data_IF_815136911340
#
_entry.id   IF_815136911340
#
_cell.length_a   1.000
_cell.length_b   1.000
_cell.length_c   1.000
_cell.angle_alpha   90.00
_cell.angle_beta   90.00
_cell.angle_gamma   90.00
#
_symmetry.space_group_name_H-M   'P 1'
#
loop_
_entity.id
_entity.type
_entity.pdbx_description
1 polymer ?
#
# COMPACT_ATOMS: atom_id res chain seq x y z
N UNK A 1 46.26 43.03 -35.44
CA UNK A 1 46.32 42.10 -34.32
C UNK A 1 45.04 41.92 -33.71
N UNK A 2 44.01 40.88 -34.02
CA UNK A 2 42.50 40.88 -33.98
C UNK A 2 42.79 39.57 -32.67
N UNK A 3 41.86 40.23 -31.35
CA UNK A 3 41.78 39.17 -30.41
C UNK A 3 40.50 38.64 -30.57
N UNK A 4 40.31 37.27 -30.70
CA UNK A 4 39.09 36.77 -31.03
C UNK A 4 38.72 36.47 -29.15
N UNK A 5 37.44 37.04 -28.95
CA UNK A 5 37.19 36.84 -27.58
C UNK A 5 36.11 35.57 -27.89
N UNK A 6 36.08 34.40 -27.43
CA UNK A 6 35.27 33.34 -27.62
C UNK A 6 34.94 33.43 -26.20
N UNK A 7 33.56 33.29 -26.53
CA UNK A 7 32.18 33.82 -25.24
C UNK A 7 32.03 31.94 -24.51
N UNK A 8 32.07 31.82 -24.37
CA UNK A 8 32.14 29.80 -23.74
C UNK A 8 30.51 30.50 -22.79
N UNK A 9 29.60 29.78 -23.60
CA UNK A 9 28.28 30.01 -22.63
C UNK A 9 27.98 27.99 -22.30
N UNK A 10 28.24 28.66 -20.63
CA UNK A 10 28.11 27.58 -19.93
C UNK A 10 26.23 26.83 -20.24
N UNK A 11 25.93 26.19 -20.68
CA UNK A 11 24.66 25.99 -20.54
C UNK A 11 24.72 24.79 -18.81
N UNK A 12 24.19 25.66 -18.29
CA UNK A 12 23.36 25.19 -17.03
C UNK A 12 22.48 24.76 -17.44
N UNK A 13 22.98 23.40 -17.32
CA UNK A 13 21.75 22.30 -17.68
C UNK A 13 20.79 21.93 -15.97
N UNK A 14 19.95 22.45 -15.39
CA UNK A 14 19.09 22.28 -14.18
C UNK A 14 18.68 21.08 -14.55
N UNK A 15 19.07 20.02 -13.85
CA UNK A 15 18.57 18.94 -13.75
C UNK A 15 17.43 19.38 -12.74
N UNK A 16 16.04 19.22 -12.94
CA UNK A 16 14.68 19.38 -11.96
C UNK A 16 14.88 18.17 -11.83
N UNK A 17 15.24 17.13 -10.12
CA UNK A 17 15.25 16.15 -9.69
C UNK A 17 13.64 16.26 -9.57
N UNK A 18 12.52 15.89 -10.24
CA UNK A 18 11.25 15.75 -9.96
C UNK A 18 11.64 14.52 -8.63
N UNK A 19 10.70 15.19 -7.56
CA UNK A 19 10.73 14.60 -6.39
C UNK A 19 9.54 13.37 -6.83
N UNK A 20 10.06 12.23 -7.08
CA UNK A 20 9.04 10.95 -7.13
C UNK A 20 7.78 10.90 -6.24
N UNK A 21 7.19 11.28 -6.14
CA UNK A 21 5.87 11.49 -5.03
C UNK A 21 6.10 9.93 -4.39
N UNK A 22 6.93 9.15 -3.92
CA UNK A 22 7.00 8.34 -2.75
C UNK A 22 5.81 7.52 -1.85
N UNK A 23 4.84 8.47 -1.81
CA UNK A 23 3.93 8.27 -1.09
C UNK A 23 2.55 8.33 -1.45
N UNK A 24 1.43 7.73 -1.72
CA UNK A 24 0.13 8.06 -1.85
C UNK A 24 -0.13 8.14 -0.32
N UNK A 25 -1.25 9.77 0.05
CA UNK A 25 -2.32 9.53 0.63
C UNK A 25 -3.53 9.26 0.90
N UNK A 26 -3.81 8.71 1.62
CA UNK A 26 -5.32 8.34 1.27
C UNK A 26 -6.09 9.19 2.23
N UNK A 27 -7.55 9.07 1.40
CA UNK A 27 -8.87 9.55 1.78
C UNK A 27 -8.96 9.07 3.51
N UNK A 28 -9.75 10.16 4.51
CA UNK A 28 -9.86 9.97 6.01
C UNK A 28 -10.64 8.61 5.63
N UNK A 29 -10.49 7.54 6.91
CA UNK A 29 -11.48 5.87 6.36
C UNK A 29 -13.07 6.30 6.91
N UNK A 30 -14.15 5.88 6.46
CA UNK A 30 -15.28 6.13 6.85
C UNK A 30 -15.65 5.27 7.77
N UNK A 31 -15.54 5.39 8.92
CA UNK A 31 -15.76 4.51 10.70
C UNK A 31 -17.04 4.44 11.00
N UNK A 32 -18.08 5.21 9.77
CA UNK A 32 -19.67 4.76 10.09
C UNK A 32 -20.21 4.42 8.83
N UNK A 33 -21.44 4.05 9.05
CA UNK A 33 -22.45 3.38 7.70
C UNK A 33 -21.82 2.31 7.46
N UNK A 34 -22.14 1.98 6.05
CA UNK A 34 -21.93 0.25 5.40
C UNK A 34 -23.43 -0.54 5.20
N UNK A 35 -22.80 -1.79 5.08
CA UNK A 35 -23.96 -3.04 5.33
C UNK A 35 -23.52 -3.02 6.99
N UNK A 36 -24.54 -3.48 8.02
CA UNK A 36 -24.51 -4.73 8.76
C UNK A 36 -23.88 -5.63 8.70
N UNK A 37 -22.83 -5.70 9.84
CA UNK A 37 -21.61 -7.09 9.98
C UNK A 37 -23.00 -8.30 9.65
N UNK A 38 -23.68 -8.77 10.16
CA UNK A 38 -24.12 -9.47 9.88
C UNK A 38 -24.90 -9.70 8.61
N UNK A 39 -25.39 -9.21 7.84
CA UNK A 39 -25.64 -8.93 6.62
C UNK A 39 -24.75 -9.24 5.15
N UNK A 40 -23.45 -8.50 6.15
CA UNK A 40 -22.03 -8.54 5.11
C UNK A 40 -21.82 -10.30 5.07
N UNK A 41 -21.71 -10.56 6.43
CA UNK A 41 -21.51 -12.01 6.77
C UNK A 41 -22.01 -12.89 5.55
N UNK A 42 -23.36 -12.41 5.72
CA UNK A 42 -24.06 -13.74 4.99
C UNK A 42 -24.01 -13.67 3.04
N UNK A 43 -23.94 -12.45 2.70
CA UNK A 43 -23.19 -12.67 1.85
C UNK A 43 -21.86 -13.01 1.28
N UNK A 44 -20.97 -13.03 2.21
CA UNK A 44 -19.80 -12.92 1.61
C UNK A 44 -19.72 -14.43 0.72
N UNK A 45 -18.89 -14.72 0.18
CA UNK A 45 -18.42 -15.60 -0.63
C UNK A 45 -16.79 -15.27 -1.61
N UNK A 46 -16.79 -16.87 -1.42
CA UNK A 46 -15.52 -16.50 -2.12
C UNK A 46 -16.14 -16.39 -3.97
N UNK A 47 -14.86 -15.44 -4.28
CA UNK A 47 -15.07 -15.15 -5.68
C UNK A 47 -13.82 -15.28 -6.34
N UNK A 48 -13.97 -16.11 -7.49
CA UNK A 48 -12.44 -16.07 -8.37
C UNK A 48 -12.97 -15.41 -9.73
N UNK A 49 -14.09 -15.08 -10.11
CA UNK A 49 -14.15 -14.52 -11.59
C UNK A 49 -14.10 -12.86 -11.59
N UNK A 50 -12.97 -12.48 -10.81
CA UNK A 50 -12.95 -11.00 -11.02
C UNK A 50 -12.71 -10.04 -12.47
N UNK A 51 -13.28 -9.41 -12.06
CA UNK A 51 -13.72 -8.29 -13.22
C UNK A 51 -12.19 -7.29 -14.20
N UNK A 52 -10.95 -7.31 -14.59
CA UNK A 52 -10.35 -6.96 -14.48
C UNK A 52 -10.60 -5.58 -14.95
N UNK A 53 -11.68 -4.92 -15.10
CA UNK A 53 -11.98 -3.33 -15.62
C UNK A 53 -12.84 -2.32 -14.40
N UNK A 54 -12.75 -3.16 -13.00
CA UNK A 54 -13.23 -2.54 -11.92
C UNK A 54 -11.99 -2.48 -10.99
N UNK A 55 -12.54 -1.65 -10.85
CA UNK A 55 -11.36 -0.41 -9.88
C UNK A 55 -11.98 -0.61 -8.54
N UNK A 56 -11.08 -0.56 -7.34
CA UNK A 56 -11.46 0.50 -5.82
C UNK A 56 -11.38 1.35 -6.42
N UNK A 57 -12.12 2.83 -5.62
CA UNK A 57 -12.17 4.12 -5.27
C UNK A 57 -11.06 4.42 -4.29
N UNK A 58 -10.37 5.20 -4.23
CA UNK A 58 -9.28 5.37 -3.22
C UNK A 58 -10.34 5.50 -1.61
N UNK A 59 -10.97 6.12 -1.71
CA UNK A 59 -12.19 5.64 -0.48
C UNK A 59 -12.59 4.41 -0.19
N UNK A 60 -12.77 3.63 -0.81
CA UNK A 60 -12.74 2.25 -0.44
C UNK A 60 -11.32 1.51 -0.32
N UNK A 61 -10.55 2.04 -1.04
CA UNK A 61 -9.29 1.14 -0.45
C UNK A 61 -8.47 2.01 0.85
N UNK A 62 -8.92 3.23 1.07
CA UNK A 62 -8.77 3.55 2.35
C UNK A 62 -9.58 2.82 3.39
N UNK A 63 -10.75 2.31 3.57
CA UNK A 63 -11.50 1.88 4.11
C UNK A 63 -11.49 0.25 4.66
N UNK A 64 -10.88 -0.03 3.08
CA UNK A 64 -10.30 -1.53 3.15
C UNK A 64 -9.19 -1.59 4.00
N UNK A 65 -8.33 -0.73 4.19
CA UNK A 65 -6.84 -1.02 4.60
C UNK A 65 -6.91 -0.21 6.44
N UNK A 66 -7.87 0.38 6.73
CA UNK A 66 -8.28 0.64 7.93
C UNK A 66 -9.26 -0.24 8.52
N UNK A 67 -9.78 -1.10 8.13
CA UNK A 67 -10.48 -2.07 7.94
C UNK A 67 -9.51 -3.25 9.13
N UNK A 68 -8.50 -3.70 7.76
CA UNK A 68 -7.48 -4.56 7.98
C UNK A 68 -6.42 -4.23 9.06
N UNK A 69 -5.79 -3.16 9.17
CA UNK A 69 -4.60 -2.86 9.88
C UNK A 69 -4.60 -1.23 10.57
N UNK A 70 -5.99 -0.65 10.40
CA UNK A 70 -5.95 0.43 11.05
C UNK A 70 -5.69 0.94 12.37
N UNK A 71 -5.60 2.18 12.70
CA UNK A 71 -5.56 2.43 14.11
C UNK A 71 -6.78 3.07 14.69
N UNK A 72 -7.11 2.42 15.27
CA UNK A 72 -8.47 2.39 15.95
C UNK A 72 -8.62 3.13 17.62
N UNK A 73 -7.46 3.60 18.01
CA UNK A 73 -7.65 3.62 19.44
C UNK A 73 -6.54 4.75 19.49
N UNK A 74 -6.60 6.18 21.01
CA UNK A 74 -5.42 6.63 21.13
C UNK A 74 -4.00 6.45 21.22
N UNK A 75 -4.11 5.18 21.71
CA UNK A 75 -3.03 4.42 22.16
C UNK A 75 -2.08 3.67 21.46
N UNK A 76 -2.37 3.80 20.00
CA UNK A 76 -1.81 3.10 18.71
C UNK A 76 -2.48 1.55 18.67
N UNK A 77 -3.44 1.26 19.16
CA UNK A 77 -3.66 -0.27 18.96
C UNK A 77 -4.53 -0.12 17.54
N UNK A 78 -4.71 -1.66 17.22
CA UNK A 78 -4.83 -2.14 15.68
C UNK A 78 -6.06 -2.31 15.79
N UNK A 79 -7.17 -2.28 14.95
CA UNK A 79 -8.22 -2.58 14.10
C UNK A 79 -8.58 -4.26 14.54
N UNK A 80 -7.34 -4.85 14.16
CA UNK A 80 -6.90 -6.20 14.15
C UNK A 80 -5.93 -6.82 15.36
N UNK A 81 -6.28 -7.47 16.16
CA UNK A 81 -5.62 -8.24 17.44
C UNK A 81 -4.43 -8.41 17.08
N UNK A 82 -3.85 -7.85 17.87
CA UNK A 82 -1.93 -8.37 18.15
C UNK A 82 -1.45 -8.64 19.59
N UNK A 83 -1.23 -9.65 19.69
CA UNK A 83 -0.68 -10.64 21.19
C UNK A 83 0.68 -9.21 21.66
N UNK A 84 0.35 -8.88 22.51
CA UNK A 84 1.09 -8.50 23.83
C UNK A 84 1.29 -6.88 23.03
N UNK A 85 0.09 -6.47 21.75
CA UNK A 85 0.74 -5.21 20.54
C UNK A 85 1.89 -5.07 20.35
N UNK A 86 2.24 -6.28 19.89
CA UNK A 86 4.09 -6.41 19.25
C UNK A 86 3.64 -5.37 17.58
N UNK A 87 2.32 -5.67 17.46
CA UNK A 87 1.96 -5.16 15.96
C UNK A 87 2.85 -5.29 15.00
N UNK A 88 3.06 -7.09 14.49
CA UNK A 88 3.71 -8.00 14.12
C UNK A 88 3.62 -7.82 12.30
N UNK A 89 2.43 -7.48 12.13
CA UNK A 89 2.17 -7.29 10.00
C UNK A 89 2.49 -6.43 10.16
N UNK A 90 2.68 -6.19 9.03
CA UNK A 90 3.08 -5.51 8.06
C UNK A 90 2.08 -5.50 6.69
N UNK A 91 1.23 -4.36 6.21
CA UNK A 91 0.57 -4.61 4.96
C UNK A 91 1.10 -4.04 3.73
N UNK A 92 1.48 -5.27 2.80
CA UNK A 92 2.05 -4.90 1.51
C UNK A 92 0.64 -4.56 0.69
N UNK A 93 0.55 -3.82 -0.23
CA UNK A 93 -0.54 -3.81 -1.41
C UNK A 93 0.29 -4.09 -2.65
N UNK A 94 -0.07 -4.96 -3.50
CA UNK A 94 -0.14 -5.12 -4.96
C UNK A 94 -0.91 -5.05 -5.92
N UNK A 95 -0.62 -3.48 -6.72
CA UNK A 95 -1.58 -2.86 -7.62
C UNK A 95 -0.80 -3.47 -9.00
N UNK A 96 -1.68 -2.98 -10.00
CA UNK A 96 -1.53 -2.68 -11.74
C UNK A 96 -0.30 -1.51 -12.02
N UNK A 97 0.29 -0.76 -11.26
CA UNK A 97 1.17 0.36 -11.28
C UNK A 97 2.31 -0.03 -10.40
N UNK A 98 2.11 -0.74 -9.52
CA UNK A 98 3.30 -0.46 -8.34
C UNK A 98 2.97 -1.18 -6.73
N UNK A 99 3.95 -1.68 -6.03
CA UNK A 99 3.65 -2.18 -4.60
C UNK A 99 3.67 -1.04 -3.42
N UNK A 100 3.29 -1.39 -2.50
CA UNK A 100 2.76 -0.54 -1.46
C UNK A 100 2.98 -1.23 -0.16
N UNK A 101 3.98 -0.64 1.19
CA UNK A 101 3.78 -0.63 2.15
C UNK A 101 2.72 0.38 2.92
N UNK A 102 1.67 -0.51 3.47
CA UNK A 102 0.61 0.89 4.24
C UNK A 102 1.08 1.61 5.55
N UNK A 103 0.99 2.72 5.29
CA UNK A 103 1.71 3.30 6.74
C UNK A 103 0.65 3.45 7.73
N UNK A 104 0.14 2.82 8.50
CA UNK A 104 -1.23 3.31 9.32
C UNK A 104 -1.32 4.02 10.47
N UNK A 105 0.19 4.56 10.84
CA UNK A 105 0.05 6.12 11.49
C UNK A 105 -0.75 7.45 10.34
N UNK A 106 0.40 7.09 9.21
CA UNK A 106 0.21 8.31 8.25
C UNK A 106 -0.91 8.50 7.65
N UNK A 107 -1.73 7.18 7.67
CA UNK A 107 -2.74 6.29 6.58
C UNK A 107 -2.36 6.64 5.31
N UNK A 108 -1.31 5.82 4.80
CA UNK A 108 -0.73 6.44 3.36
C UNK A 108 -0.33 5.26 2.61
N UNK A 109 0.25 4.94 1.79
CA UNK A 109 1.11 3.84 0.63
C UNK A 109 1.78 4.68 0.59
N UNK A 110 3.39 4.06 1.06
CA UNK A 110 4.73 4.36 0.88
C UNK A 110 4.78 3.11 -0.24
N UNK A 111 5.94 3.92 -1.40
CA UNK A 111 6.22 3.09 -2.48
C UNK A 111 7.03 2.41 -2.23
N UNK A 112 7.16 1.06 -2.34
CA UNK A 112 8.44 -0.29 -2.27
C UNK A 112 8.81 -0.43 -3.52
N UNK A 113 8.03 -0.67 -4.87
CA UNK A 113 8.60 -1.15 -6.16
C UNK A 113 7.10 -0.81 -7.11
N UNK A 114 8.16 0.02 -8.26
CA UNK A 114 7.35 0.46 -9.62
C UNK A 114 6.71 -0.53 -10.86
N UNK A 115 5.87 -0.49 -10.90
CA UNK A 115 5.43 -2.33 -12.00
C UNK A 115 4.51 -2.32 -11.53
N UNK A 116 3.74 -3.81 -12.33
CA UNK A 116 3.37 -4.79 -11.89
C UNK A 116 3.68 -5.96 -11.35
N UNK A 117 3.50 -6.10 -10.22
CA UNK A 117 4.22 -7.13 -9.86
C UNK A 117 3.31 -8.36 -9.06
N UNK A 118 1.76 -8.48 -9.47
CA UNK A 118 0.76 -9.26 -9.14
C UNK A 118 0.90 -10.92 -9.55
N UNK A 119 1.57 -11.44 -10.50
CA UNK A 119 1.63 -12.66 -10.99
C UNK A 119 3.18 -13.33 -10.09
N UNK A 120 4.17 -12.39 -9.31
CA UNK A 120 5.09 -12.59 -8.64
C UNK A 120 4.82 -12.80 -7.39
N UNK A 121 3.76 -12.26 -6.73
CA UNK A 121 3.10 -12.79 -5.45
C UNK A 121 1.68 -13.55 -5.57
N UNK A 122 1.50 -14.24 -6.60
CA UNK A 122 0.22 -15.26 -6.48
C UNK A 122 0.81 -16.09 -7.59
N UNK A 123 0.98 -17.43 -7.47
CA UNK A 123 0.75 -18.51 -8.34
C UNK A 123 -0.58 -18.94 -8.85
N UNK A 124 -1.67 -18.01 -8.44
CA UNK A 124 -3.09 -18.67 -8.79
C UNK A 124 -3.45 -17.80 -9.57
N UNK A 125 -3.86 -17.90 -11.10
CA UNK A 125 -4.15 -16.81 -12.45
C UNK A 125 -5.04 -15.81 -11.99
N UNK A 126 -6.04 -15.93 -11.46
CA UNK A 126 -7.52 -14.96 -11.16
C UNK A 126 -6.55 -13.93 -10.67
N UNK A 127 -5.76 -13.98 -9.79
CA UNK A 127 -5.29 -12.91 -9.19
C UNK A 127 -5.18 -11.78 -9.84
N UNK A 128 -4.23 -11.90 -10.99
CA UNK A 128 -3.46 -11.42 -12.13
C UNK A 128 -5.17 -10.33 -12.82
N UNK A 129 -6.33 -10.43 -12.53
CA UNK A 129 -7.36 -9.64 -12.80
C UNK A 129 -8.04 -8.49 -11.76
N UNK A 130 -6.96 -9.07 -10.22
CA UNK A 130 -7.75 -8.01 -9.21
C UNK A 130 -7.00 -6.87 -9.41
N UNK A 131 -7.80 -6.16 -9.08
CA UNK A 131 -7.35 -4.64 -8.95
C UNK A 131 -5.75 -4.93 -7.99
N UNK A 132 -6.25 -5.26 -6.60
CA UNK A 132 -5.52 -5.12 -5.68
C UNK A 132 -4.90 -6.62 -5.15
N UNK A 133 -3.76 -7.24 -4.43
CA UNK A 133 -3.77 -7.87 -3.77
C UNK A 133 -3.27 -7.24 -2.77
N UNK A 134 -3.84 -7.73 -1.77
CA UNK A 134 -3.33 -7.52 -0.05
C UNK A 134 -2.34 -8.81 0.52
N UNK A 135 -0.91 -8.55 0.70
CA UNK A 135 -0.25 -9.59 1.75
C UNK A 135 -0.24 -8.58 3.00
N UNK A 136 -0.55 -9.91 4.06
CA UNK A 136 -0.21 -9.85 5.56
C UNK A 136 1.26 -10.45 5.31
N UNK A 137 2.68 -9.50 5.66
CA UNK A 137 3.58 -10.50 6.31
C UNK A 137 4.13 -9.84 7.48
N UNK A 138 3.90 -11.25 8.24
CA UNK A 138 4.60 -11.36 9.77
C UNK A 138 5.85 -11.10 9.72
N UNK A 139 6.49 -10.14 10.70
CA UNK A 139 7.68 -9.81 11.19
C UNK A 139 8.61 -10.30 12.41
N UNK A 140 8.82 -11.59 12.43
CA UNK A 140 8.92 -11.89 12.95
C UNK A 140 10.25 -11.72 14.27
N UNK A 141 11.18 -10.33 13.98
CA UNK A 141 11.84 -9.68 14.77
C UNK A 141 10.79 -9.16 15.99
N UNK A 142 9.73 -8.80 15.35
CA UNK A 142 8.44 -7.94 16.35
C UNK A 142 7.75 -8.85 17.22
N UNK A 143 7.88 -10.08 16.55
CA UNK A 143 7.21 -11.33 17.52
C UNK A 143 8.45 -11.69 18.74
N UNK A 144 9.41 -11.21 19.28
CA UNK A 144 10.62 -11.54 19.85
C UNK A 144 11.06 -12.98 20.19
N UNK A 145 11.47 -13.64 18.72
CA UNK A 145 11.39 -14.65 19.03
C UNK A 145 12.44 -15.06 17.37
N UNK A 146 13.13 -14.15 16.64
CA UNK A 146 14.03 -14.22 15.84
C UNK A 146 15.51 -15.37 16.32
N UNK A 147 15.12 -16.88 15.64
CA UNK A 147 16.27 -17.38 16.54
C UNK A 147 16.51 -18.18 17.37
N UNK A 148 15.23 -19.00 17.54
CA UNK A 148 15.70 -20.61 18.07
C UNK A 148 14.41 -21.56 17.40
N UNK A 149 15.23 -22.14 16.38
CA UNK A 149 14.82 -23.50 15.92
C UNK A 149 16.22 -24.24 15.29
#
# INVERSE_FOLDING_TARGET
MKIALTCMCSLLLTFCAMSQNTEMKLPAPQKTGGMPLMEALSKRATNRSLDPARSLSDQQLSNLLWAAWGINRPDGRRTAASAMNRQEIDLYLVGRKAAYLYDAKEHSLKLVAEGDHRSEVSSQDFAKNGDWIVIFAADYDKMGGGNEA
#
